data_IF_981010022628
#
_entry.id   IF_981010022628
#
_cell.length_a   1.000
_cell.length_b   1.000
_cell.length_c   1.000
_cell.angle_alpha   90.00
_cell.angle_beta   90.00
_cell.angle_gamma   90.00
#
_symmetry.space_group_name_H-M   'P 1'
#
loop_
_entity.id
_entity.type
_entity.pdbx_description
1 polymer ?
#
# COMPACT_ATOMS: atom_id res chain seq x y z
N UNK A 1 -0.07 11.11 4.71
CA UNK A 1 0.35 10.52 5.24
C UNK A 1 0.40 9.00 4.74
N UNK A 2 1.45 8.20 4.44
CA UNK A 2 1.93 6.83 3.40
C UNK A 2 0.73 6.03 3.56
N UNK A 3 0.12 5.22 2.68
CA UNK A 3 -1.16 4.05 2.98
C UNK A 3 -0.37 3.47 2.17
N UNK A 4 0.10 1.74 2.36
CA UNK A 4 0.39 0.64 2.20
C UNK A 4 -0.90 -0.63 1.97
N UNK A 5 -1.40 -0.79 0.90
CA UNK A 5 -3.09 -1.88 1.11
C UNK A 5 -1.87 -2.78 0.36
N UNK A 6 -2.07 -4.04 1.30
CA UNK A 6 -1.67 -5.04 0.50
C UNK A 6 -3.04 -6.23 0.41
N UNK A 7 -3.00 -6.64 -1.04
CA UNK A 7 -4.46 -7.55 -1.22
C UNK A 7 -3.83 -9.30 -1.49
N UNK A 8 -4.22 -9.80 -1.17
CA UNK A 8 -4.40 -11.70 -2.03
C UNK A 8 -5.22 -11.78 -2.52
N UNK A 9 -4.89 -12.56 -3.09
CA UNK A 9 -5.65 -13.12 -4.92
C UNK A 9 -4.84 -14.42 -4.76
N UNK A 10 -5.53 -15.50 -5.22
CA UNK A 10 -5.67 -16.90 -5.33
C UNK A 10 -4.20 -16.73 -6.47
N UNK A 11 -4.27 -16.04 -7.74
CA UNK A 11 -4.05 -15.68 -8.69
C UNK A 11 -4.03 -14.18 -9.46
N UNK A 12 -2.84 -13.45 -8.63
CA UNK A 12 -3.31 -12.11 -9.36
C UNK A 12 -2.97 -12.23 -10.70
N UNK A 13 -4.09 -11.23 -11.63
CA UNK A 13 -3.84 -10.91 -12.84
C UNK A 13 -3.58 -9.27 -12.66
N UNK A 14 -3.10 -8.65 -13.87
CA UNK A 14 -2.93 -7.64 -14.57
C UNK A 14 -4.03 -6.85 -14.45
N UNK A 15 -4.69 -7.21 -14.43
CA UNK A 15 -6.56 -6.87 -14.30
C UNK A 15 -6.93 -6.45 -12.94
N UNK A 16 -5.96 -7.41 -12.22
CA UNK A 16 -6.45 -7.28 -10.85
C UNK A 16 -5.28 -6.14 -9.87
N UNK A 17 -3.79 -5.96 -10.62
CA UNK A 17 -2.97 -4.46 -10.46
C UNK A 17 -3.60 -3.48 -11.04
N UNK A 18 -4.38 -3.63 -12.16
CA UNK A 18 -4.99 -1.99 -12.74
C UNK A 18 -6.19 -1.78 -11.91
N UNK A 19 -7.40 -2.39 -11.15
CA UNK A 19 -8.35 -2.34 -10.56
C UNK A 19 -8.21 -1.59 -9.26
N UNK A 20 -6.80 -2.49 -8.71
CA UNK A 20 -6.11 -2.08 -7.36
C UNK A 20 -5.54 -0.54 -7.56
N UNK A 21 -4.86 -0.51 -8.73
CA UNK A 21 -4.46 1.27 -9.19
C UNK A 21 -4.98 2.18 -8.91
N UNK A 22 -6.73 1.37 -9.88
CA UNK A 22 -7.96 2.52 -9.92
C UNK A 22 -8.38 2.95 -8.70
N UNK A 23 -8.57 2.07 -7.54
CA UNK A 23 -8.97 2.09 -6.29
C UNK A 23 -7.91 3.40 -5.50
N UNK A 24 -6.73 3.03 -5.39
CA UNK A 24 -5.34 4.20 -4.70
C UNK A 24 -5.39 5.33 -5.08
N UNK A 25 -6.15 5.18 -6.88
CA UNK A 25 -6.21 6.53 -7.53
C UNK A 25 -7.49 7.51 -6.90
N UNK A 26 -8.41 6.92 -6.39
CA UNK A 26 -10.00 7.44 -6.34
C UNK A 26 -9.58 7.95 -4.83
N UNK A 27 -8.54 6.70 -3.74
CA UNK A 27 -8.49 7.60 -2.36
C UNK A 27 -7.61 8.64 -2.38
N UNK A 28 -6.41 8.73 -3.22
CA UNK A 28 -5.64 9.75 -2.78
C UNK A 28 -5.58 11.25 -3.64
N UNK A 29 -4.96 12.29 -2.92
CA UNK A 29 -5.13 13.58 -3.49
C UNK A 29 -3.86 13.72 -4.49
N UNK A 30 -2.83 12.80 -4.56
CA UNK A 30 -1.77 13.32 -5.23
C UNK A 30 -1.66 11.68 -6.00
N UNK A 31 -2.51 11.40 -7.38
CA UNK A 31 -2.31 10.51 -7.69
C UNK A 31 -1.29 9.97 -8.44
N UNK A 32 0.52 10.58 -8.81
CA UNK A 32 1.26 10.36 -8.92
C UNK A 32 2.50 9.58 -7.75
N UNK A 33 1.70 9.93 -6.43
CA UNK A 33 2.36 9.06 -5.16
C UNK A 33 1.88 7.58 -5.78
N UNK A 34 0.60 7.45 -6.30
CA UNK A 34 0.47 5.83 -6.52
C UNK A 34 1.31 4.47 -7.31
N UNK A 35 1.48 3.67 -6.65
CA UNK A 35 2.37 2.65 -6.89
C UNK A 35 1.81 1.20 -6.99
N UNK A 36 1.84 0.31 -7.92
CA UNK A 36 1.25 -1.48 -7.69
C UNK A 36 2.51 -1.85 -7.55
N UNK A 37 2.76 -2.89 -7.19
CA UNK A 37 3.63 -3.63 -7.55
C UNK A 37 3.19 -5.04 -6.60
N UNK A 38 3.92 -6.27 -7.06
CA UNK A 38 3.65 -7.58 -6.38
C UNK A 38 4.67 -7.63 -5.38
N UNK A 39 4.41 -8.42 -4.34
CA UNK A 39 5.80 -8.53 -3.31
C UNK A 39 6.29 -9.85 -3.74
N UNK A 40 7.50 -9.20 -3.70
CA UNK A 40 8.55 -10.19 -4.00
C UNK A 40 8.62 -11.94 -3.23
N UNK A 41 8.36 -11.83 -2.54
CA UNK A 41 8.50 -12.84 -1.03
C UNK A 41 7.25 -13.94 -0.90
N UNK A 42 5.86 -13.04 -1.52
CA UNK A 42 4.29 -13.58 -1.43
C UNK A 42 3.94 -13.15 -3.07
N UNK A 43 3.94 -13.91 -3.71
CA UNK A 43 3.45 -13.47 -5.20
C UNK A 43 1.93 -13.61 -5.27
N UNK A 44 1.26 -13.78 -4.63
CA UNK A 44 -0.14 -13.89 -4.21
C UNK A 44 -0.83 -12.37 -3.78
N UNK A 45 -0.23 -11.47 -3.59
CA UNK A 45 -0.06 -10.37 -2.88
C UNK A 45 0.46 -9.28 -3.55
N UNK A 46 -0.53 -8.47 -4.14
CA UNK A 46 -0.61 -7.07 -4.53
C UNK A 46 -0.46 -6.13 -3.72
N UNK A 47 0.79 -5.00 -3.73
CA UNK A 47 0.91 -4.30 -2.65
C UNK A 47 0.73 -2.53 -3.56
N UNK A 48 -0.01 -1.67 -3.05
CA UNK A 48 -0.41 -0.46 -3.53
C UNK A 48 -0.15 0.52 -2.55
N UNK A 49 1.15 1.30 -2.88
CA UNK A 49 1.76 2.57 -1.98
C UNK A 49 0.65 3.68 -2.61
N UNK A 50 0.48 4.56 -1.59
CA UNK A 50 0.10 6.06 -1.93
C UNK A 50 0.01 6.50 -0.72
N UNK A 51 -0.33 8.09 -1.02
CA UNK A 51 -0.58 8.87 0.03
C UNK A 51 -2.09 9.50 0.45
N UNK A 52 -2.31 9.61 1.28
CA UNK A 52 -3.71 10.17 1.85
C UNK A 52 -3.54 11.58 2.42
N UNK A 53 -4.73 12.64 2.25
CA UNK A 53 -4.66 13.51 3.41
C UNK A 53 -3.94 13.81 4.80
N UNK A 54 -3.84 14.14 5.46
CA UNK A 54 -3.72 13.81 7.21
C UNK A 54 -5.31 14.10 7.80
N UNK A 55 -5.69 12.42 8.43
CA UNK A 55 -6.50 12.28 8.71
C UNK A 55 -6.48 11.13 10.11
N UNK A 56 -7.08 11.20 10.89
CA UNK A 56 -6.94 9.73 11.67
C UNK A 56 -7.02 8.67 10.98
N UNK A 57 -6.21 7.55 11.68
CA UNK A 57 -5.73 6.13 10.84
C UNK A 57 -7.45 5.65 10.65
N UNK A 58 -8.15 5.51 11.97
CA UNK A 58 -9.41 4.81 12.08
C UNK A 58 -10.53 5.49 10.63
N UNK A 59 -10.36 6.95 10.43
CA UNK A 59 -11.13 7.72 9.28
C UNK A 59 -10.40 7.18 7.97
N UNK A 60 -8.99 7.34 8.05
CA UNK A 60 -8.79 6.56 6.54
C UNK A 60 -9.33 4.95 6.56
N UNK A 61 -9.07 4.05 7.62
CA UNK A 61 -9.55 2.74 7.22
C UNK A 61 -10.65 2.52 7.01
N UNK A 62 -11.64 3.70 6.99
CA UNK A 62 -13.07 3.36 7.21
C UNK A 62 -13.16 3.90 5.45
N UNK A 63 -12.68 4.66 4.73
CA UNK A 63 -12.39 4.94 3.93
C UNK A 63 -12.08 4.30 2.38
N UNK A 64 -10.93 3.84 2.84
CA UNK A 64 -10.56 2.73 1.91
C UNK A 64 -11.00 1.33 1.92
N UNK A 65 -11.66 0.72 3.36
CA UNK A 65 -12.71 -0.33 3.19
C UNK A 65 -14.13 0.33 2.17
N UNK A 66 -14.92 1.40 2.79
CA UNK A 66 -15.47 1.71 1.51
C UNK A 66 -15.33 1.51 -0.15
N UNK A 67 -13.97 1.93 -0.15
CA UNK A 67 -13.73 2.29 -1.34
C UNK A 67 -13.72 0.62 -2.20
N UNK A 68 -13.10 0.05 -1.35
CA UNK A 68 -12.89 -1.70 -1.47
C UNK A 68 -13.70 -2.74 -1.42
N UNK A 69 -15.09 -1.97 -0.73
CA UNK A 69 -15.75 -2.93 -0.45
C UNK A 69 -16.79 -3.77 -1.80
N UNK A 70 -16.89 -2.79 -2.72
CA UNK A 70 -17.60 -3.54 -4.18
C UNK A 70 -16.54 -3.43 -5.08
N UNK A 71 -15.41 -3.26 -5.30
CA UNK A 71 -14.20 -3.58 -5.91
C UNK A 71 -13.43 -5.47 -6.04
N UNK A 72 -12.86 -6.01 -6.61
CA UNK A 72 -12.28 -7.17 -6.78
C UNK A 72 -12.80 -8.12 -5.76
N UNK A 73 -14.08 -8.83 -6.62
CA UNK A 73 -14.49 -10.12 -6.48
C UNK A 73 -13.50 -11.52 -5.98
N UNK A 74 -12.02 -11.63 -6.34
CA UNK A 74 -11.39 -12.49 -6.78
C UNK A 74 -10.38 -12.28 -5.05
N UNK A 75 -10.27 -10.88 -4.56
CA UNK A 75 -10.22 -10.83 -3.10
C UNK A 75 -9.97 -12.04 -2.09
N UNK A 76 -8.99 -12.65 -1.75
CA UNK A 76 -9.37 -13.33 -0.37
C UNK A 76 -9.10 -12.82 1.00
N UNK A 77 -7.65 -12.08 1.22
CA UNK A 77 -7.57 -11.44 2.12
C UNK A 77 -7.17 -9.72 1.82
N UNK A 78 -6.91 -9.33 2.89
CA UNK A 78 -6.44 -7.62 2.47
C UNK A 78 -5.96 -7.25 4.03
N UNK A 79 -4.02 -6.52 3.83
CA UNK A 79 -3.87 -5.80 5.26
C UNK A 79 -3.57 -4.72 4.76
N UNK A 80 -4.19 -3.49 5.74
CA UNK A 80 -3.81 -1.62 5.45
C UNK A 80 -2.64 -1.29 6.63
N UNK A 81 -1.51 -0.71 6.37
CA UNK A 81 -0.50 -0.57 6.99
C UNK A 81 0.08 1.11 6.35
N UNK A 82 0.40 1.70 7.99
CA UNK A 82 0.16 3.35 7.79
C UNK A 82 2.08 3.49 7.88
N UNK A 83 2.89 3.33 7.34
CA UNK A 83 4.22 3.16 6.91
C UNK A 83 4.79 4.43 7.77
N UNK A 84 5.64 4.74 8.69
CA UNK A 84 6.06 5.92 9.20
C UNK A 84 7.41 6.40 7.93
N UNK A 85 6.96 7.91 7.61
CA UNK A 85 7.81 8.02 6.59
C UNK A 85 9.09 8.01 7.10
N UNK A 86 9.91 7.48 6.32
CA UNK A 86 11.33 6.68 6.53
C UNK A 86 12.38 8.04 6.66
N UNK A 87 12.58 8.42 7.91
CA UNK A 87 13.43 9.71 8.37
C UNK A 87 14.41 9.62 7.59
N UNK A 88 14.91 10.69 6.46
CA UNK A 88 15.88 10.40 5.96
C UNK A 88 16.76 9.99 5.97
N UNK A 89 17.38 9.17 5.37
CA UNK A 89 18.48 8.67 5.56
C UNK A 89 19.77 8.97 5.78
N UNK A 90 19.58 9.48 7.55
CA UNK A 90 21.17 10.50 7.78
C UNK A 90 22.08 9.51 8.52
N UNK A 91 21.55 8.27 8.80
CA UNK A 91 22.27 7.13 9.85
C UNK A 91 23.09 5.83 9.03
N UNK A 92 24.03 5.81 8.10
CA UNK A 92 25.12 5.22 8.06
C UNK A 92 25.20 4.40 9.42
N UNK A 93 25.20 2.76 9.43
CA UNK A 93 25.51 2.53 10.69
C UNK A 93 27.37 2.70 10.58
N UNK A 94 27.64 3.72 11.35
CA UNK A 94 28.75 3.73 11.64
C UNK A 94 29.08 2.26 12.72
N UNK A 95 29.30 1.08 12.06
CA UNK A 95 29.54 -0.06 12.53
C UNK A 95 31.13 0.01 13.02
N UNK A 96 31.25 0.02 14.32
CA UNK A 96 32.63 0.16 15.27
C UNK A 96 33.32 -1.07 14.89
N UNK A 97 34.24 -0.58 14.59
CA UNK A 97 35.39 -1.79 15.08
C UNK A 97 36.78 -1.40 15.60
N UNK A 98 36.86 -1.04 16.57
CA UNK A 98 38.42 -1.20 16.98
C UNK A 98 39.30 -2.14 16.54
N UNK A 99 40.39 -1.83 16.15
CA UNK A 99 41.60 -2.81 15.56
C UNK A 99 42.98 -2.34 15.42
#
# INVERSE_FOLDING_TARGET
MNVHLAVMFDEPTTQDAEELRAAARALTDDRRSVRVSSEPERPQWLVAEFTMASQPQYAAVNRIDRCWEFRNLNRIDSAISFPKEAEPSGRRKRQARNG
#
